data_IF_634899902741
#
_entry.id   IF_634899902741
#
_cell.length_a   1.000
_cell.length_b   1.000
_cell.length_c   1.000
_cell.angle_alpha   90.00
_cell.angle_beta   90.00
_cell.angle_gamma   90.00
#
_symmetry.space_group_name_H-M   'P 1'
#
loop_
_entity.id
_entity.type
_entity.pdbx_description
1 polymer ?
#
# COMPACT_ATOMS: atom_id res chain seq x y z
N UNK A 1 65.49 21.61 -0.98
CA UNK A 1 65.11 23.19 -0.72
C UNK A 1 63.75 22.37 -1.54
N UNK A 2 62.55 22.71 -0.82
CA UNK A 2 61.43 22.25 -1.97
C UNK A 2 60.59 23.32 -2.11
N UNK A 3 60.12 23.64 -3.28
CA UNK A 3 59.59 24.50 -4.04
C UNK A 3 58.36 25.11 -3.33
N UNK A 4 58.33 26.42 -2.66
CA UNK A 4 56.88 27.14 -1.94
C UNK A 4 55.99 26.92 -3.11
N UNK A 5 56.40 27.03 -4.84
CA UNK A 5 54.41 26.53 -5.48
C UNK A 5 54.29 25.06 -5.23
N UNK A 6 54.77 24.30 -4.79
CA UNK A 6 54.50 22.84 -4.91
C UNK A 6 53.70 22.55 -3.25
N UNK A 7 54.04 23.35 -2.57
CA UNK A 7 53.12 23.70 -1.37
C UNK A 7 52.18 24.26 -0.83
N UNK A 8 51.72 25.00 -1.52
CA UNK A 8 50.68 26.05 -2.16
C UNK A 8 49.32 25.52 -2.43
N UNK A 9 49.82 24.27 -3.76
CA UNK A 9 49.18 23.88 -4.97
C UNK A 9 48.60 22.82 -4.12
N UNK A 10 49.26 22.22 -3.07
CA UNK A 10 48.38 21.04 -1.97
C UNK A 10 47.89 21.39 -0.88
N UNK A 11 47.77 22.69 -0.37
CA UNK A 11 46.92 23.28 0.67
C UNK A 11 45.72 23.74 0.39
N UNK A 12 45.89 24.28 -1.61
CA UNK A 12 44.06 24.49 -1.72
C UNK A 12 43.61 23.47 -2.31
N UNK A 13 44.02 22.21 -2.74
CA UNK A 13 43.06 21.15 -2.98
C UNK A 13 42.29 20.24 -1.97
N UNK A 14 43.25 20.67 -0.80
CA UNK A 14 42.77 19.53 0.16
C UNK A 14 41.79 20.49 1.30
N UNK A 15 41.51 21.84 1.18
CA UNK A 15 40.50 22.61 1.41
C UNK A 15 39.25 22.88 0.23
N UNK A 16 39.22 22.67 -0.65
CA UNK A 16 38.29 22.18 -1.86
C UNK A 16 37.00 21.19 -1.63
N UNK A 17 38.25 20.07 -1.03
CA UNK A 17 37.69 19.01 -1.10
C UNK A 17 36.41 19.13 0.33
N UNK A 18 37.01 19.42 1.33
CA UNK A 18 36.39 19.09 2.53
C UNK A 18 35.42 20.11 2.33
N UNK A 19 35.28 21.59 1.59
CA UNK A 19 34.10 22.25 1.43
C UNK A 19 33.31 21.93 0.55
N UNK A 20 33.51 21.12 -0.34
CA UNK A 20 32.78 20.47 -1.58
C UNK A 20 31.89 19.33 -0.56
N UNK A 21 32.45 18.77 0.44
CA UNK A 21 31.60 17.21 1.00
C UNK A 21 30.71 17.65 1.90
N UNK A 22 31.21 19.16 2.75
CA UNK A 22 30.00 19.40 3.58
C UNK A 22 28.95 20.24 3.01
N UNK A 23 29.06 21.15 2.20
CA UNK A 23 27.84 21.60 1.01
C UNK A 23 27.20 20.42 0.66
N UNK A 24 27.83 19.04 -0.09
CA UNK A 24 26.66 17.93 -0.39
C UNK A 24 25.89 17.65 1.11
N UNK A 25 26.78 17.30 1.75
CA UNK A 25 26.05 17.11 3.26
C UNK A 25 24.85 17.81 3.47
N UNK A 26 25.08 18.87 3.53
CA UNK A 26 24.04 19.91 4.74
C UNK A 26 22.93 20.19 3.41
N UNK A 27 22.95 19.84 2.17
CA UNK A 27 21.78 19.93 1.02
C UNK A 27 21.08 18.69 1.27
N UNK A 28 21.71 17.64 1.13
CA UNK A 28 21.02 16.53 1.61
C UNK A 28 19.95 16.33 2.50
N UNK A 29 20.15 16.75 3.62
CA UNK A 29 20.26 16.93 4.88
C UNK A 29 18.83 17.29 5.13
N UNK A 30 19.13 19.21 4.57
CA UNK A 30 17.93 19.94 3.63
C UNK A 30 17.14 19.30 3.18
N UNK A 31 16.69 18.48 2.19
CA UNK A 31 16.07 17.63 1.36
C UNK A 31 15.28 16.65 2.11
N UNK A 32 16.38 15.48 2.75
CA UNK A 32 15.49 14.38 3.52
C UNK A 32 14.89 15.35 4.73
N UNK A 33 14.76 16.40 5.24
CA UNK A 33 14.20 16.99 6.28
C UNK A 33 12.74 17.43 5.79
N UNK A 34 12.86 18.43 5.07
CA UNK A 34 11.93 18.76 3.56
C UNK A 34 11.20 17.57 3.38
N UNK A 35 11.42 16.74 2.78
CA UNK A 35 10.76 15.14 2.25
C UNK A 35 10.45 14.44 3.60
N UNK A 36 10.72 14.34 4.63
CA UNK A 36 9.90 14.06 6.38
C UNK A 36 8.91 15.00 5.62
N UNK A 37 8.80 16.16 6.46
CA UNK A 37 7.65 16.92 6.39
C UNK A 37 6.62 16.79 5.78
N UNK A 38 6.44 16.88 4.23
CA UNK A 38 5.64 16.28 3.06
C UNK A 38 5.25 14.70 3.40
N UNK A 39 6.11 14.13 4.05
CA UNK A 39 5.59 12.79 4.21
C UNK A 39 4.46 12.67 5.43
N UNK A 40 4.66 13.52 6.34
CA UNK A 40 4.02 13.59 7.80
C UNK A 40 2.94 14.71 7.45
N UNK A 41 3.10 15.23 6.59
CA UNK A 41 1.90 16.14 6.36
C UNK A 41 1.18 15.40 5.50
N UNK A 42 0.99 13.93 4.42
CA UNK A 42 0.46 13.48 3.72
C UNK A 42 0.36 12.08 4.99
N UNK A 43 0.09 11.90 5.56
CA UNK A 43 0.08 10.45 6.72
C UNK A 43 -1.02 11.62 7.48
N UNK A 44 -0.74 12.50 8.07
CA UNK A 44 -1.89 13.52 8.95
C UNK A 44 -3.31 13.64 8.03
N UNK A 45 -3.19 14.12 7.13
CA UNK A 45 -4.06 13.66 6.36
C UNK A 45 -5.00 12.72 6.13
N UNK A 46 -4.45 11.23 5.62
CA UNK A 46 -5.14 10.42 5.80
C UNK A 46 -3.64 8.69 6.18
N UNK A 47 -4.08 7.77 6.35
CA UNK A 47 -3.58 6.67 6.22
C UNK A 47 -3.19 6.13 5.36
N UNK A 48 -1.87 5.88 4.57
CA UNK A 48 -1.27 5.21 3.44
C UNK A 48 -0.45 4.47 3.26
N UNK A 49 -0.48 3.24 2.67
CA UNK A 49 0.40 2.47 2.74
C UNK A 49 2.35 2.98 2.09
N UNK A 50 3.29 2.66 2.44
CA UNK A 50 4.36 3.12 1.68
C UNK A 50 4.64 3.13 0.59
N UNK A 51 4.26 2.40 -0.44
CA UNK A 51 4.40 2.30 -1.76
C UNK A 51 3.72 3.64 -2.40
N UNK A 52 2.26 3.94 -1.84
CA UNK A 52 1.43 5.16 -1.98
C UNK A 52 1.92 6.55 -1.54
N UNK A 53 2.76 6.46 -0.61
CA UNK A 53 3.58 7.26 0.19
C UNK A 53 4.96 7.66 -0.95
N UNK A 54 5.40 6.42 -1.32
CA UNK A 54 6.76 6.95 -2.13
C UNK A 54 6.49 7.37 -3.47
N UNK A 55 5.08 7.09 -3.92
CA UNK A 55 5.03 8.13 -5.23
C UNK A 55 4.28 8.98 -5.16
N UNK A 56 3.74 9.01 -4.45
CA UNK A 56 3.08 10.52 -3.93
C UNK A 56 4.64 11.94 -3.66
N UNK A 57 5.39 11.30 -2.67
CA UNK A 57 6.92 11.92 -2.28
C UNK A 57 7.61 11.93 -3.92
N UNK A 58 7.61 11.90 -4.68
CA UNK A 58 8.32 11.57 -5.89
C UNK A 58 7.60 12.17 -6.86
N UNK A 59 5.99 12.48 -7.27
CA UNK A 59 5.49 13.14 -7.68
C UNK A 59 5.36 14.46 -7.51
N UNK A 60 6.08 15.07 -5.76
CA UNK A 60 6.68 16.04 -5.89
C UNK A 60 7.96 16.50 -6.24
N UNK A 61 8.59 15.99 -6.47
CA UNK A 61 10.00 16.23 -7.26
C UNK A 61 10.86 15.86 -6.11
N UNK A 62 11.01 14.72 -5.01
CA UNK A 62 11.87 14.57 -4.25
C UNK A 62 12.63 13.45 -4.80
N UNK A 63 13.70 12.94 -4.68
CA UNK A 63 15.06 12.42 -5.08
C UNK A 63 14.50 10.60 -4.17
N UNK A 64 14.10 9.63 -5.58
CA UNK A 64 14.24 8.34 -4.98
C UNK A 64 15.14 8.02 -3.57
N UNK A 65 15.98 8.04 -3.69
CA UNK A 65 17.37 7.85 -2.56
C UNK A 65 16.72 8.34 -1.07
N UNK A 66 16.08 9.92 -1.08
CA UNK A 66 15.67 10.72 -0.10
C UNK A 66 14.22 9.99 0.23
N UNK A 67 13.54 10.39 -0.72
CA UNK A 67 12.26 9.32 -0.16
C UNK A 67 12.38 7.92 0.30
N UNK A 68 13.05 6.99 0.14
CA UNK A 68 13.43 5.71 0.54
C UNK A 68 13.95 5.57 2.06
N UNK A 69 14.69 6.42 2.03
CA UNK A 69 15.40 7.17 3.29
C UNK A 69 14.44 6.97 4.27
N UNK A 70 13.35 8.22 3.97
CA UNK A 70 12.33 8.84 5.11
C UNK A 70 11.70 7.86 5.20
N UNK A 71 11.12 7.26 3.78
CA UNK A 71 10.28 5.70 4.17
C UNK A 71 10.77 5.23 5.53
N UNK A 72 12.12 4.62 5.08
CA UNK A 72 12.51 3.41 6.31
C UNK A 72 13.02 4.08 8.07
N UNK A 73 12.84 5.86 7.56
CA UNK A 73 13.02 6.18 9.11
C UNK A 73 11.76 6.53 9.62
N UNK A 74 10.42 6.38 8.72
CA UNK A 74 9.02 6.72 9.67
C UNK A 74 8.71 5.29 9.66
N UNK A 75 9.02 4.13 9.12
CA UNK A 75 8.81 2.62 9.44
C UNK A 75 9.63 2.33 10.48
N UNK A 76 11.31 2.44 10.85
CA UNK A 76 11.42 2.17 12.30
C UNK A 76 10.55 2.94 13.31
N UNK A 77 9.79 4.14 13.23
CA UNK A 77 9.50 4.42 14.59
C UNK A 77 8.44 4.60 14.28
N UNK A 78 7.62 3.89 13.84
CA UNK A 78 6.10 3.01 13.39
C UNK A 78 5.03 4.06 13.30
N UNK A 79 5.52 5.28 12.71
CA UNK A 79 4.78 5.84 11.80
C UNK A 79 4.39 5.46 10.49
N UNK A 80 4.72 4.05 10.01
CA UNK A 80 4.30 4.31 8.76
C UNK A 80 4.21 2.24 8.72
N UNK A 81 2.85 1.67 9.07
CA UNK A 81 3.25 0.65 9.48
C UNK A 81 2.17 -0.23 8.22
N UNK A 82 2.55 -0.75 7.20
CA UNK A 82 2.31 -1.68 5.94
C UNK A 82 1.43 -2.59 6.69
N UNK A 83 1.87 -3.19 7.18
CA UNK A 83 1.20 -4.48 8.22
C UNK A 83 -0.57 -4.31 8.40
N UNK A 84 -0.51 -3.07 9.49
CA UNK A 84 -1.67 -2.53 10.33
C UNK A 84 -2.52 -2.20 9.30
N UNK A 85 -1.85 -1.12 8.06
CA UNK A 85 -2.65 -0.19 7.53
C UNK A 85 -3.40 -1.51 6.11
N UNK A 86 -3.03 -2.55 6.28
CA UNK A 86 -3.29 -4.07 4.96
C UNK A 86 -4.28 -4.69 5.93
N UNK A 87 -4.33 -4.93 7.02
CA UNK A 87 -5.13 -5.76 8.02
C UNK A 87 -5.92 -4.83 8.30
N UNK A 88 -6.03 -3.69 8.38
CA UNK A 88 -7.21 -2.22 8.10
C UNK A 88 -8.26 -2.22 6.58
N UNK A 89 -7.19 -2.56 6.11
CA UNK A 89 -8.26 -2.61 4.46
C UNK A 89 -8.55 -3.58 4.13
N UNK A 90 -8.23 -5.00 4.54
CA UNK A 90 -8.73 -6.08 4.37
C UNK A 90 -10.35 -6.09 5.31
N UNK A 91 -10.39 -5.17 6.71
CA UNK A 91 -11.68 -5.41 7.58
C UNK A 91 -12.60 -4.69 6.68
N UNK A 92 -12.36 -3.56 5.77
CA UNK A 92 -12.86 -2.41 5.02
C UNK A 92 -13.29 -3.20 3.68
N UNK A 93 -12.61 -4.07 3.17
CA UNK A 93 -12.87 -4.66 1.66
C UNK A 93 -14.15 -5.84 2.33
N UNK A 94 -13.89 -6.67 3.54
CA UNK A 94 -14.92 -7.65 3.84
C UNK A 94 -15.77 -7.08 3.96
N UNK A 95 -15.69 -6.06 5.11
CA UNK A 95 -17.36 -5.25 5.25
C UNK A 95 -18.56 -4.70 3.84
N UNK A 96 -17.20 -4.52 2.76
CA UNK A 96 -18.03 -4.16 1.60
C UNK A 96 -18.02 -6.07 0.60
N UNK A 97 -18.32 -6.80 0.91
CA UNK A 97 -18.54 -8.28 0.82
C UNK A 97 -17.40 -8.50 -0.40
N UNK A 98 -16.23 -7.83 -0.34
CA UNK A 98 -15.20 -8.32 -1.61
C UNK A 98 -14.47 -9.61 -0.92
N UNK A 99 -14.18 -10.57 -1.85
CA UNK A 99 -13.31 -11.78 -1.80
C UNK A 99 -11.93 -11.51 -1.79
N UNK A 100 -11.36 -12.80 -1.72
CA UNK A 100 -10.16 -12.34 -1.52
C UNK A 100 -9.30 -12.06 -3.13
N UNK A 101 -9.61 -12.46 -3.78
CA UNK A 101 -8.47 -11.62 -5.10
C UNK A 101 -8.79 -10.47 -5.33
N UNK A 102 -10.49 -10.19 -5.12
CA UNK A 102 -10.03 -8.73 -4.74
C UNK A 102 -9.79 -7.67 -3.90
N UNK A 103 -9.84 -8.29 -2.88
CA UNK A 103 -9.06 -7.27 -1.65
C UNK A 103 -7.56 -7.56 -2.35
N UNK A 104 -6.35 -9.14 -2.62
CA UNK A 104 -5.02 -8.58 -2.88
C UNK A 104 -5.34 -7.37 -4.05
N UNK A 105 -6.07 -7.30 -5.01
CA UNK A 105 -5.58 -6.55 -6.14
C UNK A 105 -6.23 -4.71 -5.06
N UNK A 106 -7.06 -4.73 -4.98
CA UNK A 106 -7.32 -3.50 -3.74
C UNK A 106 -6.26 -3.08 -2.85
N UNK A 107 -5.83 -3.57 -2.20
CA UNK A 107 -4.13 -3.84 -1.29
C UNK A 107 -3.21 -3.51 -2.28
N UNK A 108 -2.65 -4.01 -3.24
CA UNK A 108 -1.77 -3.94 -4.17
C UNK A 108 -1.65 -2.42 -4.57
N UNK A 109 -2.92 -1.99 -5.26
CA UNK A 109 -3.74 -0.75 -5.86
C UNK A 109 -3.49 0.64 -5.22
N UNK A 110 -3.41 0.42 -3.58
CA UNK A 110 -3.46 1.22 -2.83
C UNK A 110 -1.62 1.20 -2.08
N UNK A 111 -0.57 0.72 -2.97
CA UNK A 111 0.87 0.69 -2.46
C UNK A 111 1.53 -0.05 -1.42
N UNK A 112 0.32 -1.16 -1.04
CA UNK A 112 0.89 -2.32 -0.19
C UNK A 112 1.88 -3.43 -1.06
N UNK A 113 2.75 -3.61 -0.58
CA UNK A 113 3.96 -4.86 -1.19
C UNK A 113 3.18 -6.09 -1.17
N UNK A 114 3.26 -6.41 -2.71
CA UNK A 114 2.09 -7.84 -3.24
C UNK A 114 2.25 -8.58 -2.19
N UNK A 115 3.27 -9.35 -1.69
CA UNK A 115 3.56 -10.61 -0.65
C UNK A 115 3.34 -10.50 0.58
N UNK A 116 3.61 -8.83 1.35
CA UNK A 116 2.37 -8.01 2.28
C UNK A 116 0.95 -8.53 1.98
N UNK A 117 0.48 -8.26 0.94
CA UNK A 117 -1.21 -7.93 0.71
C UNK A 117 -1.16 -9.46 0.37
N UNK A 118 -0.57 -10.65 0.23
CA UNK A 118 -0.82 -11.84 0.00
C UNK A 118 -1.03 -12.72 1.37
N UNK A 119 -0.19 -12.27 2.70
CA UNK A 119 -0.06 -13.13 3.51
C UNK A 119 -1.04 -12.40 4.32
N UNK A 120 -1.64 -11.31 4.66
CA UNK A 120 -2.97 -10.67 5.77
C UNK A 120 -3.84 -11.29 4.83
N UNK A 121 -4.34 -11.14 3.45
CA UNK A 121 -5.20 -11.88 2.97
C UNK A 121 -5.10 -13.36 2.93
N UNK A 122 -4.37 -13.86 3.03
CA UNK A 122 -4.70 -15.59 3.81
C UNK A 122 -4.65 -15.67 5.28
N UNK A 123 -3.89 -15.30 5.60
CA UNK A 123 -4.36 -15.20 6.93
C UNK A 123 -6.17 -14.66 7.14
N UNK A 124 -6.86 -13.94 6.67
CA UNK A 124 -8.10 -13.40 6.87
C UNK A 124 -9.19 -14.58 5.82
N UNK A 125 -8.10 -15.02 5.41
CA UNK A 125 -8.82 -16.42 4.36
C UNK A 125 -8.96 -17.98 5.58
N UNK A 126 -8.03 -17.92 6.32
CA UNK A 126 -7.99 -18.79 7.34
C UNK A 126 -9.03 -18.29 8.19
N UNK A 127 -9.27 -17.21 8.91
CA UNK A 127 -10.12 -16.84 9.67
C UNK A 127 -11.75 -16.95 8.95
N UNK A 128 -12.02 -16.66 8.11
CA UNK A 128 -13.18 -17.42 7.83
C UNK A 128 -13.37 -16.03 6.72
N UNK A 129 -13.07 -15.02 6.93
CA UNK A 129 -13.24 -13.78 7.00
C UNK A 129 -14.22 -13.52 5.22
N UNK A 130 -13.37 -13.85 3.81
CA UNK A 130 -14.23 -14.28 2.77
C UNK A 130 -15.03 -14.75 2.41
N UNK A 131 -15.20 -15.80 3.14
CA UNK A 131 -16.67 -16.82 3.20
C UNK A 131 -17.48 -16.38 4.05
N UNK A 132 -17.72 -15.45 4.83
CA UNK A 132 -18.54 -14.30 5.30
C UNK A 132 -18.80 -13.72 4.87
N UNK A 133 -17.99 -12.81 4.09
CA UNK A 133 -18.17 -11.66 3.22
C UNK A 133 -18.66 -12.15 1.88
N UNK A 134 -18.59 -13.60 1.52
CA UNK A 134 -19.70 -14.42 0.31
C UNK A 134 -21.05 -14.21 0.62
N UNK A 135 -20.96 -15.11 2.01
CA UNK A 135 -22.45 -15.22 2.58
C UNK A 135 -22.95 -14.09 2.74
N UNK A 136 -22.42 -12.70 3.34
CA UNK A 136 -23.49 -11.53 3.59
C UNK A 136 -23.94 -11.02 2.26
N UNK A 137 -22.55 -10.90 0.61
CA UNK A 137 -23.44 -10.70 -0.35
C UNK A 137 -24.55 -11.26 -1.08
N UNK A 138 -24.66 -12.92 -0.23
CA UNK A 138 -25.35 -13.43 -0.90
C UNK A 138 -26.92 -13.28 -0.63
N UNK A 139 -26.87 -12.83 0.57
CA UNK A 139 -28.42 -12.33 1.61
C UNK A 139 -28.33 -10.95 0.91
N UNK A 140 -27.54 -10.15 0.83
CA UNK A 140 -28.18 -9.46 0.00
C UNK A 140 -28.59 -9.22 -1.10
N UNK A 141 -28.20 -10.17 -2.13
CA UNK A 141 -28.73 -10.71 -3.28
C UNK A 141 -30.11 -11.67 -3.74
N UNK A 142 -30.18 -12.14 -2.56
CA UNK A 142 -31.05 -12.83 -2.32
C UNK A 142 -32.62 -12.06 -1.88
N UNK A 143 -32.20 -11.12 -1.01
CA UNK A 143 -33.35 -9.64 -0.66
C UNK A 143 -33.56 -9.33 -1.76
N UNK A 144 -32.20 -8.44 -2.63
CA UNK A 144 -32.16 -7.69 -3.86
C UNK A 144 -33.25 -8.34 -5.25
N UNK A 145 -33.10 -9.57 -5.30
CA UNK A 145 -33.58 -10.29 -6.36
C UNK A 145 -34.94 -11.12 -6.51
N UNK A 146 -35.79 -10.30 -4.70
CA UNK A 146 -36.94 -11.21 -4.75
C UNK A 146 -37.54 -11.40 -5.77
N UNK A 147 -38.63 -12.51 -6.00
CA UNK A 147 -39.21 -12.48 -6.95
C UNK A 147 -39.23 -12.64 -8.98
N UNK A 148 -37.53 -12.43 -8.43
CA UNK A 148 -36.98 -12.54 -10.28
C UNK A 148 -37.16 -14.48 -10.43
N UNK A 149 -36.76 -14.65 -11.74
CA UNK A 149 -36.31 -16.16 -11.64
C UNK A 149 -35.24 -16.16 -11.47
N UNK A 150 -35.32 -17.62 -10.89
CA UNK A 150 -33.77 -18.15 -10.10
C UNK A 150 -32.48 -18.45 -10.92
N UNK A 151 -32.65 -18.37 -12.37
CA UNK A 151 -31.20 -18.13 -13.02
C UNK A 151 -31.21 -17.13 -13.41
N UNK A 152 -31.57 -15.93 -13.41
CA UNK A 152 -31.87 -14.05 -13.59
C UNK A 152 -30.88 -13.91 -11.81
N UNK A 153 -30.97 -14.88 -10.96
CA UNK A 153 -30.74 -14.57 -9.06
C UNK A 153 -29.95 -14.80 -9.14
N UNK A 154 -29.15 -16.31 -9.86
CA UNK A 154 -27.62 -16.76 -9.64
C UNK A 154 -26.90 -16.15 -10.83
N UNK A 155 -27.62 -16.21 -11.99
CA UNK A 155 -26.71 -15.00 -13.02
C UNK A 155 -25.87 -13.70 -12.24
N UNK A 156 -27.39 -12.92 -11.96
CA UNK A 156 -26.57 -11.53 -11.52
C UNK A 156 -25.55 -11.37 -9.82
N UNK A 157 -25.97 -12.72 -8.94
CA UNK A 157 -25.14 -12.79 -7.99
C UNK A 157 -23.87 -13.41 -8.20
N UNK A 158 -23.58 -14.49 -9.29
CA UNK A 158 -22.42 -14.92 -9.89
C UNK A 158 -21.71 -13.97 -10.59
N UNK A 159 -22.22 -12.99 -11.39
CA UNK A 159 -21.59 -11.28 -11.92
C UNK A 159 -21.07 -10.69 -10.59
N UNK A 160 -21.63 -10.33 -9.88
CA UNK A 160 -21.49 -9.59 -8.67
C UNK A 160 -20.26 -9.85 -7.91
N UNK A 161 -20.57 -11.32 -7.47
CA UNK A 161 -19.30 -12.01 -6.69
C UNK A 161 -17.83 -12.35 -7.57
N UNK A 162 -18.07 -12.61 -8.89
CA UNK A 162 -16.48 -12.88 -9.64
C UNK A 162 -16.11 -11.33 -9.50
N UNK A 163 -16.73 -10.26 -9.76
CA UNK A 163 -16.29 -8.77 -10.07
C UNK A 163 -15.79 -8.30 -8.68
N UNK A 164 -16.38 -8.62 -7.31
CA UNK A 164 -15.32 -9.00 -6.62
C UNK A 164 -14.73 -9.83 -5.70
N UNK A 165 -14.25 -10.28 -6.71
CA UNK A 165 -12.93 -11.46 -6.64
C UNK A 165 -13.27 -12.58 -5.30
N UNK A 166 -14.46 -13.06 -5.62
CA UNK A 166 -15.05 -14.28 -4.73
C UNK A 166 -14.16 -15.82 -5.48
N UNK A 167 -14.09 -16.86 -4.81
CA UNK A 167 -13.92 -18.28 -5.69
C UNK A 167 -15.31 -18.51 -6.19
N UNK A 168 -15.07 -19.06 -7.29
CA UNK A 168 -16.33 -19.99 -7.99
C UNK A 168 -16.67 -21.11 -7.40
N UNK A 169 -16.08 -21.63 -6.43
CA UNK A 169 -16.41 -22.47 -5.38
C UNK A 169 -17.35 -21.97 -4.22
N UNK A 170 -16.84 -20.92 -3.44
CA UNK A 170 -17.74 -20.19 -2.62
C UNK A 170 -18.98 -19.79 -3.01
N UNK A 171 -19.21 -19.06 -4.40
CA UNK A 171 -20.09 -18.58 -4.98
C UNK A 171 -21.27 -19.66 -5.32
N UNK A 172 -20.52 -20.87 -5.69
CA UNK A 172 -21.48 -21.29 -6.47
C UNK A 172 -22.11 -22.44 -4.65
N UNK A 173 -21.38 -22.71 -3.44
CA UNK A 173 -22.40 -22.95 -2.13
C UNK A 173 -23.07 -22.05 -1.52
N UNK A 174 -23.04 -20.71 -1.54
CA UNK A 174 -23.66 -19.42 -1.64
C UNK A 174 -25.57 -19.68 -2.40
N UNK A 175 -25.13 -19.35 -3.60
CA UNK A 175 -26.05 -19.30 -4.78
C UNK A 175 -27.05 -20.78 -4.57
N UNK A 176 -27.05 -22.14 -4.15
CA UNK A 176 -27.44 -23.48 -4.05
C UNK A 176 -27.99 -22.74 -2.57
N UNK A 177 -27.24 -22.21 -1.92
CA UNK A 177 -28.38 -22.58 -0.77
C UNK A 177 -29.37 -21.31 -0.23
N UNK A 178 -29.00 -19.83 -1.07
CA UNK A 178 -29.84 -18.24 -0.99
C UNK A 178 -30.51 -18.41 -2.15
N UNK A 179 -30.67 -18.86 -3.04
CA UNK A 179 -30.96 -18.85 -4.77
C UNK A 179 -31.79 -19.73 -5.20
N UNK A 180 -32.46 -20.37 -4.59
CA UNK A 180 -33.41 -21.55 -4.93
C UNK A 180 -34.40 -20.53 -5.09
#
# INVERSE_FOLDING_TARGET
MIDAQEFLGRAVAAETVGAAETVVRESDDDDVDACREAALRLLDAAPRASGALRERLIAKGYADGVVDEVIERLTRVHLLDDRAYAESAVRYCTGRCMGRRGTVMELTRKGVDRALAEAVATEAEQRGDFEDAAWELGRQYARKTRGLDVAVRRRRFWSAGGRKGHSPETLRRVAEELLN
#
